data_IF_408862265593
#
_entry.id   IF_408862265593
#
_cell.length_a   1.000
_cell.length_b   1.000
_cell.length_c   1.000
_cell.angle_alpha   90.00
_cell.angle_beta   90.00
_cell.angle_gamma   90.00
#
_symmetry.space_group_name_H-M   'P 1'
#
loop_
_entity.id
_entity.type
_entity.pdbx_description
1 polymer ?
#
# COMPACT_ATOMS: atom_id res chain seq x y z
N UNK A 1 -1.24 22.51 8.69
CA UNK A 1 -1.55 21.10 7.64
C UNK A 1 -1.19 20.96 6.66
N UNK A 2 0.16 20.20 7.06
CA UNK A 2 1.25 19.31 5.74
C UNK A 2 0.50 17.91 5.38
N UNK A 3 0.62 17.72 4.39
CA UNK A 3 0.64 16.23 3.74
C UNK A 3 1.75 15.79 4.06
N UNK A 4 2.35 14.87 4.53
CA UNK A 4 3.71 14.28 4.56
C UNK A 4 3.86 12.95 4.47
N UNK A 5 4.76 12.41 4.18
CA UNK A 5 4.71 10.57 3.30
C UNK A 5 4.86 9.94 4.87
N UNK A 6 3.68 8.74 4.95
CA UNK A 6 3.96 7.60 5.93
C UNK A 6 4.20 6.21 5.28
N UNK A 7 4.46 5.57 6.36
CA UNK A 7 4.78 4.47 6.22
C UNK A 7 3.68 3.56 6.40
N UNK A 8 2.51 2.68 6.06
CA UNK A 8 1.52 1.49 6.13
C UNK A 8 2.67 0.35 5.89
N UNK A 9 2.41 -0.29 7.27
CA UNK A 9 2.79 -1.51 7.56
C UNK A 9 1.51 -2.46 7.00
N UNK A 10 1.34 -3.72 6.63
CA UNK A 10 0.22 -4.34 6.21
C UNK A 10 0.61 -5.56 7.37
N UNK A 11 -0.51 -6.36 7.15
CA UNK A 11 -0.86 -7.58 7.50
C UNK A 11 0.04 -8.47 6.09
N UNK A 12 0.85 -9.72 5.83
CA UNK A 12 1.29 -10.43 5.09
C UNK A 12 -0.36 -11.06 4.19
N UNK A 13 -0.01 -11.16 2.42
CA UNK A 13 -1.17 -10.98 2.05
C UNK A 13 -2.73 -10.21 1.93
N UNK A 14 -2.58 -9.22 2.70
CA UNK A 14 -3.55 -8.11 2.76
C UNK A 14 -3.06 -6.59 2.42
N UNK A 15 -1.97 -6.76 1.45
CA UNK A 15 -1.43 -5.33 0.90
C UNK A 15 -2.74 -5.07 -0.10
N UNK A 16 -3.00 -6.06 -1.41
CA UNK A 16 -3.59 -5.56 -2.25
C UNK A 16 -4.84 -4.92 -1.60
N UNK A 17 -5.54 -5.66 -0.16
CA UNK A 17 -6.80 -4.71 0.16
C UNK A 17 -6.30 -3.92 0.81
N UNK A 18 -5.47 -3.52 1.52
CA UNK A 18 -5.09 -2.57 2.64
C UNK A 18 -5.23 -1.14 0.80
N UNK A 19 -4.05 -1.18 0.05
CA UNK A 19 -4.09 -0.37 -1.30
C UNK A 19 -5.37 -0.47 -2.00
N UNK A 20 -6.76 -1.44 -2.22
CA UNK A 20 -7.55 -1.24 -2.59
C UNK A 20 -8.70 0.08 -1.43
N UNK A 21 -8.03 -0.14 -0.42
CA UNK A 21 -9.34 0.32 0.50
C UNK A 21 -8.04 2.31 0.97
N UNK A 22 -7.12 2.08 0.56
CA UNK A 22 -6.89 3.36 0.64
C UNK A 22 -6.82 4.31 -0.77
N UNK A 23 -6.85 3.69 -1.94
CA UNK A 23 -7.11 4.37 -3.00
C UNK A 23 -9.41 4.48 -3.06
N UNK A 24 -9.81 4.15 -2.54
CA UNK A 24 -11.16 4.01 -2.18
C UNK A 24 -11.68 5.30 -0.81
N UNK A 25 -10.43 5.38 -0.11
CA UNK A 25 -10.62 6.46 0.93
C UNK A 25 -10.40 8.03 -0.17
N UNK A 26 -9.65 8.06 -1.23
CA UNK A 26 -9.09 9.20 -2.06
C UNK A 26 -7.51 9.16 -1.46
N UNK A 27 -6.51 8.51 -1.14
CA UNK A 27 -5.56 8.69 -0.55
C UNK A 27 -4.38 8.59 -1.54
N UNK A 28 -3.39 9.45 -1.30
CA UNK A 28 -2.47 9.17 -2.59
C UNK A 28 -1.61 8.38 -1.99
N UNK A 29 -1.67 7.09 -2.48
CA UNK A 29 -0.80 5.71 -2.11
C UNK A 29 0.24 5.41 -3.12
N UNK A 30 1.91 4.87 -2.69
CA UNK A 30 2.40 4.60 -3.51
C UNK A 30 2.99 3.59 -3.16
N UNK A 31 2.49 2.11 -3.92
CA UNK A 31 2.86 1.12 -3.77
C UNK A 31 3.89 0.19 -4.81
N UNK A 32 4.57 0.20 -4.69
CA UNK A 32 5.88 -0.11 -6.36
C UNK A 32 5.87 -1.69 -5.86
N UNK A 33 5.12 -2.37 -7.55
CA UNK A 33 5.46 -3.68 -7.74
C UNK A 33 6.11 -4.00 -8.64
N UNK A 34 6.76 -5.24 -8.86
CA UNK A 34 7.54 -5.45 -10.24
C UNK A 34 7.11 -6.65 -10.77
N UNK A 35 6.83 -6.50 -11.52
CA UNK A 35 6.73 -8.16 -12.40
C UNK A 35 7.87 -9.24 -12.61
N UNK A 36 7.68 -9.94 -11.91
CA UNK A 36 8.65 -11.46 -12.24
C UNK A 36 8.70 -12.66 -12.94
N UNK A 37 9.49 -13.46 -13.33
CA UNK A 37 8.90 -14.81 -13.77
C UNK A 37 9.41 -15.93 -13.04
N UNK A 38 8.21 -15.92 -12.29
CA UNK A 38 8.66 -17.43 -11.21
C UNK A 38 9.08 -18.95 -11.82
N UNK A 39 9.64 -19.55 -11.18
CA UNK A 39 10.30 -20.71 -11.85
C UNK A 39 8.56 -21.55 -11.63
N UNK A 40 7.80 -21.88 -10.51
CA UNK A 40 6.78 -22.30 -10.33
C UNK A 40 5.67 -21.42 -11.22
N UNK A 41 5.26 -22.30 -11.98
CA UNK A 41 3.92 -21.57 -12.79
C UNK A 41 2.65 -20.85 -11.78
N UNK A 42 2.29 -21.36 -10.83
CA UNK A 42 1.60 -21.09 -9.86
C UNK A 42 1.61 -19.85 -9.09
N UNK A 43 3.07 -19.49 -9.00
CA UNK A 43 3.54 -18.12 -7.95
C UNK A 43 3.18 -17.01 -8.35
N UNK A 44 2.59 -16.11 -7.94
CA UNK A 44 2.57 -14.86 -8.76
C UNK A 44 3.68 -14.34 -9.46
N UNK A 45 3.10 -13.44 -10.33
CA UNK A 45 3.94 -12.98 -10.95
C UNK A 45 4.05 -11.37 -10.86
N UNK A 46 3.28 -11.10 -10.25
CA UNK A 46 3.46 -9.45 -9.35
C UNK A 46 3.67 -9.43 -8.17
N UNK A 47 4.78 -8.61 -7.60
CA UNK A 47 5.34 -8.57 -6.20
C UNK A 47 5.35 -7.55 -6.17
N UNK A 48 4.90 -7.28 -4.34
CA UNK A 48 5.67 -5.98 -4.04
C UNK A 48 7.32 -6.13 -4.09
N UNK A 49 7.99 -4.29 -4.45
CA UNK A 49 8.93 -4.57 -3.95
C UNK A 49 9.35 -4.22 -2.50
N UNK A 50 8.35 -3.77 -1.70
CA UNK A 50 8.60 -3.68 -0.48
C UNK A 50 7.62 -4.54 0.02
N UNK A 51 7.95 -5.59 0.50
CA UNK A 51 7.01 -6.68 1.11
C UNK A 51 5.95 -6.30 2.22
N UNK A 52 5.05 -5.99 2.85
CA UNK A 52 3.99 -5.87 3.74
C UNK A 52 4.39 -3.91 3.83
N UNK A 53 4.83 -3.33 2.84
CA UNK A 53 4.93 -2.28 3.00
C UNK A 53 4.36 -1.18 1.83
N UNK A 54 3.51 0.22 2.31
CA UNK A 54 3.14 0.92 1.04
C UNK A 54 3.27 2.33 1.63
N UNK A 55 3.47 3.13 0.65
CA UNK A 55 3.98 4.62 1.20
C UNK A 55 2.37 5.54 1.17
N UNK A 56 2.28 6.48 2.14
CA UNK A 56 0.67 6.98 1.75
C UNK A 56 1.16 8.95 2.29
N UNK A 57 0.95 9.62 1.07
CA UNK A 57 0.47 10.86 1.49
C UNK A 57 -0.25 11.60 2.43
N UNK A 58 -0.64 11.76 3.42
CA UNK A 58 -1.59 12.51 4.31
C UNK A 58 -1.23 13.07 5.16
N UNK A 59 -2.52 13.80 5.44
CA UNK A 59 -2.18 14.94 6.78
C UNK A 59 -3.02 14.24 7.84
N UNK A 60 -2.35 13.50 8.90
CA UNK A 60 -2.49 12.86 9.73
C UNK A 60 -3.69 14.00 11.09
N UNK A 61 -3.82 14.89 10.96
CA UNK A 61 -5.11 15.57 11.36
C UNK A 61 -6.09 16.31 10.81
N UNK A 62 -6.14 15.41 9.41
CA UNK A 62 -7.77 15.90 8.40
C UNK A 62 -7.88 14.24 8.86
N UNK A 63 -7.01 12.97 8.60
CA UNK A 63 -7.26 11.85 8.44
C UNK A 63 -7.33 11.24 9.95
N UNK A 64 -6.67 11.82 10.54
CA UNK A 64 -6.53 10.40 12.43
C UNK A 64 -7.99 10.60 12.82
N UNK A 65 -8.82 11.67 12.33
CA UNK A 65 -10.21 12.05 13.21
C UNK A 65 -11.16 11.09 12.88
N UNK A 66 -11.57 10.11 14.05
CA UNK A 66 -12.28 8.93 13.64
C UNK A 66 -14.19 9.98 14.17
N UNK A 67 -14.97 10.07 12.91
CA UNK A 67 -16.03 10.41 13.29
C UNK A 67 -17.18 9.23 13.58
#
# INVERSE_FOLDING_TARGET
MSANWYVLRSKARKEDAVYAQALQRGLEVFYPRLRVNPVNPRARKVRPYFPGYMFVRVDLEAVGRSV
#
